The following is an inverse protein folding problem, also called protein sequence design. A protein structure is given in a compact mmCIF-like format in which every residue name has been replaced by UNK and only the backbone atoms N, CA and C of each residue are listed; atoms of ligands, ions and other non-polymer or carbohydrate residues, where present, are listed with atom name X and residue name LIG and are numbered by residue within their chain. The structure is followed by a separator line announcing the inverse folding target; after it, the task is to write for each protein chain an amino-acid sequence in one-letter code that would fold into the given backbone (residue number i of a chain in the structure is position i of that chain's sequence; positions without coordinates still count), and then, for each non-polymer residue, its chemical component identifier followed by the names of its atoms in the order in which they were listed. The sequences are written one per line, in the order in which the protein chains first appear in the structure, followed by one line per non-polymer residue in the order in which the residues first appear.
data_IF_217301873246
#
_entry.id   IF_217301873246
#
_cell.length_a   1.000
_cell.length_b   1.000
_cell.length_c   1.000
_cell.angle_alpha   90.00
_cell.angle_beta   90.00
_cell.angle_gamma   90.00
#
_symmetry.space_group_name_H-M   'P 1'
#
loop_
_entity.id
_entity.type
_entity.pdbx_description
1 polymer ?
#
# COMPACT_ATOMS: atom_id res chain seq x y z
N UNK A 1 29.10 5.19 -3.71
CA UNK A 1 28.76 5.61 -2.36
C UNK A 1 26.97 4.81 -2.33
N UNK A 2 27.30 3.46 -1.20
CA UNK A 2 25.45 3.15 -1.14
C UNK A 2 25.52 3.87 -0.17
N UNK A 3 24.14 4.31 -0.18
CA UNK A 3 23.33 5.14 0.76
C UNK A 3 22.57 4.23 1.69
N UNK A 4 22.66 4.70 2.74
CA UNK A 4 21.87 4.45 4.28
C UNK A 4 20.78 3.00 4.19
N UNK A 5 20.67 2.03 4.08
CA UNK A 5 19.68 1.55 4.14
C UNK A 5 18.68 1.91 4.46
N UNK A 6 16.77 1.86 4.05
CA UNK A 6 16.12 2.44 4.74
C UNK A 6 15.64 2.17 6.01
N UNK A 7 15.93 0.50 6.07
CA UNK A 7 15.70 -0.05 7.26
C UNK A 7 17.10 -0.95 7.78
N UNK A 8 17.42 -1.13 8.96
CA UNK A 8 18.49 -1.88 9.16
C UNK A 8 18.36 -3.59 8.61
N UNK A 9 19.43 -4.22 8.05
CA UNK A 9 19.79 -5.18 7.33
C UNK A 9 19.22 -6.49 7.58
N UNK A 10 19.35 -6.06 9.17
CA UNK A 10 18.40 -7.34 9.57
C UNK A 10 17.63 -7.61 10.71
N UNK A 11 17.08 -6.28 10.32
CA UNK A 11 15.19 -5.41 10.94
C UNK A 11 14.09 -6.33 10.34
N UNK A 12 13.54 -7.17 11.16
CA UNK A 12 12.37 -8.03 10.55
C UNK A 12 11.11 -7.21 9.94
N UNK A 13 11.20 -7.06 9.14
CA UNK A 13 9.82 -6.16 8.01
C UNK A 13 8.80 -6.95 8.18
N UNK A 14 7.49 -6.61 8.80
CA UNK A 14 6.32 -7.39 8.91
C UNK A 14 6.19 -8.00 7.82
N UNK A 15 5.46 -9.20 7.66
CA UNK A 15 5.17 -10.09 6.33
C UNK A 15 3.35 -9.27 6.33
N UNK A 16 2.96 -9.63 7.28
CA UNK A 16 1.58 -9.97 7.31
C UNK A 16 0.99 -8.96 8.39
N UNK A 17 -0.28 -8.49 8.56
CA UNK A 17 -0.90 -7.60 9.73
C UNK A 17 -2.17 -8.01 9.68
N UNK A 18 -2.87 -8.15 10.69
CA UNK A 18 -4.40 -9.10 10.59
C UNK A 18 -4.99 -8.41 11.74
N UNK A 19 -6.17 -8.18 11.82
CA UNK A 19 -7.46 -7.70 11.80
C UNK A 19 -8.30 -8.47 11.68
N UNK A 20 -9.50 -8.71 12.92
CA UNK A 20 -10.74 -9.46 12.39
C UNK A 20 -11.49 -9.11 11.02
N UNK A 21 -11.35 -7.09 10.47
CA UNK A 21 -11.81 -6.99 9.53
C UNK A 21 -10.82 -7.04 8.11
N UNK A 22 -9.67 -6.99 8.31
CA UNK A 22 -8.68 -7.02 6.85
C UNK A 22 -7.53 -7.73 7.24
N UNK A 23 -6.69 -7.98 6.37
CA UNK A 23 -5.37 -8.40 6.35
C UNK A 23 -4.37 -7.88 5.47
N UNK A 24 -3.34 -7.25 5.80
CA UNK A 24 -2.24 -6.53 4.70
C UNK A 24 -1.00 -7.11 4.69
N UNK A 25 -0.75 -8.11 3.70
CA UNK A 25 0.42 -8.57 3.36
C UNK A 25 1.18 -7.81 2.12
N UNK A 26 2.57 -8.20 1.97
CA UNK A 26 3.23 -8.28 0.84
C UNK A 26 2.13 -7.86 -0.23
N UNK A 27 2.44 -6.83 -1.39
CA UNK A 27 1.62 -7.27 -2.46
C UNK A 27 2.42 -7.53 -3.47
N UNK A 28 2.01 -8.42 -4.27
CA UNK A 28 2.78 -9.12 -5.45
C UNK A 28 2.38 -8.70 -6.49
N UNK A 29 2.84 -10.16 -7.38
CA UNK A 29 2.19 -9.63 -8.89
C UNK A 29 0.85 -10.50 -9.55
N UNK A 30 1.09 -11.27 -8.19
CA UNK A 30 -0.33 -12.19 -8.19
C UNK A 30 -1.76 -11.75 -8.14
N UNK A 31 -1.35 -10.40 -7.27
CA UNK A 31 -2.71 -9.82 -7.00
C UNK A 31 -3.09 -8.61 -7.97
N UNK A 32 -3.14 -8.99 -9.34
CA UNK A 32 -2.95 -7.97 -10.13
C UNK A 32 -4.24 -7.83 -10.73
N UNK A 33 -5.12 -9.06 -10.61
CA UNK A 33 -6.90 -8.70 -11.39
C UNK A 33 -7.43 -7.80 -10.21
N UNK A 34 -7.34 -8.26 -8.40
CA UNK A 34 -8.62 -8.15 -7.80
C UNK A 34 -7.62 -6.36 -7.26
N UNK A 35 -6.23 -6.12 -7.36
CA UNK A 35 -6.30 -4.75 -7.41
C UNK A 35 -6.31 -4.04 -8.07
N UNK A 36 -6.65 -4.22 -9.54
CA UNK A 36 -6.58 -3.39 -10.66
C UNK A 36 -8.26 -3.11 -10.64
N UNK A 37 -8.80 -3.47 -9.55
CA UNK A 37 -10.54 -3.66 -9.99
C UNK A 37 -10.78 -3.14 -8.39
N UNK A 38 -9.56 -2.89 -7.24
CA UNK A 38 -9.78 -2.04 -6.31
C UNK A 38 -9.88 -0.46 -6.66
N UNK A 39 -8.11 -0.45 -7.46
CA UNK A 39 -7.58 0.66 -8.06
C UNK A 39 -8.98 1.68 -9.11
N UNK A 40 -9.77 0.75 -9.92
CA UNK A 40 -10.23 1.13 -11.02
C UNK A 40 -11.82 1.64 -11.07
N UNK A 41 -12.17 1.33 -9.62
CA UNK A 41 -12.99 1.45 -8.83
C UNK A 41 -13.05 2.66 -7.80
N UNK A 42 -11.91 3.38 -8.13
CA UNK A 42 -11.22 4.22 -6.66
C UNK A 42 -11.19 5.27 -7.15
N UNK A 43 -10.71 5.42 -8.65
CA UNK A 43 -10.23 6.80 -9.23
C UNK A 43 -10.69 8.19 -8.67
N UNK A 44 -11.88 8.10 -8.27
CA UNK A 44 -12.31 9.69 -8.20
C UNK A 44 -11.86 9.73 -6.71
N UNK A 45 -11.38 8.74 -5.76
CA UNK A 45 -11.08 9.05 -4.23
C UNK A 45 -9.28 8.72 -4.95
N UNK A 46 -9.24 7.91 -5.49
CA UNK A 46 -7.35 8.51 -5.69
C UNK A 46 -6.63 9.78 -5.72
N UNK A 47 -7.84 10.15 -6.83
CA UNK A 47 -7.59 11.90 -7.35
C UNK A 47 -7.22 12.37 -6.71
N UNK A 48 -8.04 12.62 -5.43
CA UNK A 48 -8.29 13.43 -4.10
C UNK A 48 -6.90 13.92 -3.22
N UNK A 49 -6.16 11.90 -3.27
CA UNK A 49 -4.86 11.91 -2.60
C UNK A 49 -3.88 12.02 -3.34
N UNK A 50 -3.53 12.48 -4.36
CA UNK A 50 -2.83 12.32 -5.34
C UNK A 50 -3.45 13.25 -6.77
N UNK A 51 -3.67 14.25 -6.31
CA UNK A 51 -4.19 15.41 -7.54
C UNK A 51 -3.10 15.60 -8.70
N UNK A 52 -1.79 15.67 -8.57
CA UNK A 52 -1.10 16.39 -9.59
C UNK A 52 -0.86 15.44 -10.79
N UNK A 53 -0.68 14.33 -10.42
CA UNK A 53 -0.73 13.36 -11.61
C UNK A 53 -1.86 12.48 -12.18
N UNK A 54 -1.81 12.24 -13.17
CA UNK A 54 -2.64 11.06 -13.81
C UNK A 54 -3.10 9.91 -13.20
N UNK A 55 -2.23 9.22 -12.76
CA UNK A 55 -2.18 8.03 -12.42
C UNK A 55 -3.86 7.89 -11.33
N UNK A 56 -4.76 7.45 -10.93
CA UNK A 56 -4.72 5.67 -11.94
C UNK A 56 -5.72 5.75 -13.29
N UNK A 57 -5.65 7.40 -13.72
CA UNK A 57 -6.80 7.54 -14.99
C UNK A 57 -6.13 7.28 -16.78
N UNK A 58 -7.05 5.80 -16.62
CA UNK A 58 -6.52 5.40 -17.90
C UNK A 58 -5.18 3.86 -17.72
N UNK A 59 -5.20 3.80 -16.56
CA UNK A 59 -4.52 2.78 -16.53
C UNK A 59 -5.11 1.61 -17.03
N UNK A 60 -4.16 0.76 -18.06
CA UNK A 60 -4.26 -0.74 -17.65
C UNK A 60 -3.71 -1.95 -17.32
N UNK A 61 -4.88 -3.06 -17.52
CA UNK A 61 -4.15 -4.05 -16.46
C UNK A 61 -2.88 -4.57 -16.83
N UNK A 62 -2.68 -4.43 -18.28
CA UNK A 62 -0.82 -4.95 -18.13
C UNK A 62 -0.61 -3.41 -17.38
N UNK A 63 -0.12 -1.86 -17.44
CA UNK A 63 0.58 -1.18 -16.59
C UNK A 63 0.50 -1.52 -15.08
N UNK A 64 -0.84 -1.99 -14.71
CA UNK A 64 -0.80 -2.38 -13.65
C UNK A 64 0.33 -3.52 -12.78
N UNK A 65 0.48 -4.76 -13.86
CA UNK A 65 1.11 -5.77 -13.69
C UNK A 65 2.24 -5.03 -13.38
N UNK A 66 2.92 -4.10 -13.85
CA UNK A 66 4.23 -3.93 -14.22
C UNK A 66 4.41 -3.16 -12.76
N UNK A 67 3.60 -2.25 -12.55
CA UNK A 67 3.64 -1.36 -11.19
C UNK A 67 3.72 -2.36 -9.86
N UNK A 68 2.87 -3.41 -9.86
CA UNK A 68 2.74 -4.20 -8.64
C UNK A 68 4.15 -5.33 -9.05
N UNK A 69 4.78 -5.71 -9.70
CA UNK A 69 6.57 -6.06 -10.17
C UNK A 69 7.23 -5.07 -9.47
N UNK A 70 7.15 -3.82 -9.85
CA UNK A 70 8.21 -2.87 -9.19
C UNK A 70 8.11 -2.74 -7.89
N UNK A 71 6.72 -3.16 -7.03
CA UNK A 71 6.61 -2.44 -6.27
C UNK A 71 7.07 -4.05 -5.44
N UNK A 72 6.78 -5.01 -5.79
CA UNK A 72 7.39 -6.20 -4.92
C UNK A 72 8.89 -6.40 -4.98
N UNK A 73 9.70 -6.03 -6.31
CA UNK A 73 10.90 -6.09 -6.22
C UNK A 73 11.30 -4.68 -5.34
N UNK A 74 11.07 -3.73 -4.90
CA UNK A 74 11.20 -2.74 -3.94
C UNK A 74 11.38 -3.65 -3.11
N UNK A 75 10.28 -4.28 -2.53
CA UNK A 75 9.56 -4.63 -1.15
C UNK A 75 11.28 -5.98 -0.90
N UNK A 76 11.64 -7.00 -2.34
CA UNK A 76 12.36 -7.82 -1.69
C UNK A 76 13.75 -7.40 -1.61
N UNK A 77 14.39 -5.97 -2.12
CA UNK A 77 15.22 -5.84 -1.65
C UNK A 77 15.71 -4.31 -0.58
N UNK A 78 14.26 -4.28 0.16
CA UNK A 78 13.98 -3.50 1.22
C UNK A 78 14.21 -2.01 1.11
N UNK A 79 13.88 -1.66 -0.05
CA UNK A 79 13.82 0.13 -0.58
C UNK A 79 12.81 0.52 -0.05
N UNK A 80 11.49 0.31 -0.74
CA UNK A 80 10.28 0.45 0.31
C UNK A 80 9.17 -0.65 -0.14
N UNK A 81 7.99 -0.37 0.80
CA UNK A 81 7.22 -1.63 1.25
C UNK A 81 5.86 -1.55 0.95
N UNK A 82 5.51 -2.31 -0.07
CA UNK A 82 3.62 -1.91 -0.74
C UNK A 82 2.89 -2.94 0.05
N UNK A 83 2.28 -2.80 0.50
CA UNK A 83 1.39 -3.45 1.21
C UNK A 83 -0.52 -3.72 0.43
N UNK A 84 -0.61 -4.73 0.08
CA UNK A 84 -2.37 -5.28 0.02
C UNK A 84 -2.69 -5.03 0.64
N UNK A 85 -4.21 -4.58 1.08
CA UNK A 85 -5.20 -4.43 2.09
C UNK A 85 -5.93 -5.57 1.52
N UNK A 86 -6.95 -6.68 2.34
CA UNK A 86 -7.59 -7.57 1.78
C UNK A 86 -8.52 -8.13 2.52
N UNK A 87 -9.62 -8.40 2.30
CA UNK A 87 -10.72 -9.31 3.25
C UNK A 87 -10.10 -9.93 4.07
N UNK A 88 -10.52 -11.22 5.01
CA UNK A 88 -10.05 -12.13 5.73
C UNK A 88 -10.03 -13.34 5.05
N UNK A 89 -11.16 -13.44 3.69
CA UNK A 89 -11.08 -14.35 3.01
C UNK A 89 -9.78 -13.98 1.86
N UNK A 90 -9.80 -12.82 1.97
CA UNK A 90 -8.26 -12.35 0.19
C UNK A 90 -9.50 -12.74 -1.11
N UNK A 91 -11.10 -12.92 -0.91
CA UNK A 91 -11.48 -12.61 -1.90
C UNK A 91 -11.84 -10.93 -2.74
N UNK A 92 -11.01 -10.21 -2.02
CA UNK A 92 -11.45 -8.54 -2.57
C UNK A 92 -10.11 -7.91 -1.62
N UNK A 93 -9.80 -7.12 -2.77
CA UNK A 93 -8.61 -5.83 -2.01
C UNK A 93 -9.47 -4.81 -1.88
N UNK A 94 -9.18 -4.22 -0.66
CA UNK A 94 -10.01 -3.22 -0.05
C UNK A 94 -9.16 -2.14 0.35
N UNK A 95 -7.68 -2.27 -0.07
CA UNK A 95 -7.16 -0.74 0.08
C UNK A 95 -5.42 -1.23 -0.21
N UNK A 96 -4.72 -0.57 0.23
CA UNK A 96 -3.04 -0.43 -0.27
C UNK A 96 -2.62 0.43 0.95
N UNK A 97 -1.34 -0.21 1.45
CA UNK A 97 -0.54 1.01 2.39
C UNK A 97 0.32 0.83 1.51
N UNK A 98 1.25 2.11 1.59
CA UNK A 98 2.86 2.58 1.27
C UNK A 98 3.68 2.73 2.18
N UNK A 99 4.76 2.24 2.90
CA UNK A 99 5.98 2.72 3.56
C UNK A 99 7.04 2.74 2.84
N UNK A 100 7.77 3.98 2.41
CA UNK A 100 8.81 4.94 2.20
C UNK A 100 9.21 5.58 2.52
N UNK A 101 11.04 5.98 2.00
CA UNK A 101 11.68 6.61 2.89
C UNK A 101 11.54 8.04 2.60
N UNK A 102 11.66 9.00 3.42
CA UNK A 102 11.31 10.45 3.39
C UNK A 102 12.39 11.45 3.27
N UNK A 103 12.49 12.24 2.52
CA UNK A 103 13.46 13.23 3.07
C UNK A 103 13.37 14.43 3.97
N UNK A 104 12.09 14.34 3.95
CA UNK A 104 11.37 15.86 5.20
C UNK A 104 12.41 15.65 6.31
N UNK A 105 13.49 16.60 6.84
CA UNK A 105 13.94 16.80 7.82
C UNK A 105 12.87 16.54 8.83
N UNK A 106 14.06 15.23 10.28
CA UNK A 106 12.94 14.95 11.26
C UNK A 106 12.35 13.54 11.09
N UNK A 107 12.14 13.45 9.91
CA UNK A 107 11.12 12.13 9.96
C UNK A 107 12.13 11.12 9.20
N UNK A 108 11.67 9.72 9.31
CA UNK A 108 12.78 8.35 8.60
C UNK A 108 11.28 7.98 7.36
N UNK A 109 10.08 8.16 7.87
CA UNK A 109 9.46 7.29 7.07
C UNK A 109 8.13 8.25 6.86
N UNK A 110 7.63 8.09 5.27
CA UNK A 110 6.35 8.36 4.70
C UNK A 110 5.35 6.89 4.23
N UNK A 111 4.08 7.56 5.68
CA UNK A 111 3.10 6.33 4.96
C UNK A 111 1.99 6.69 4.55
N UNK A 112 1.71 6.40 2.83
CA UNK A 112 0.59 6.31 2.26
C UNK A 112 -0.38 5.49 2.43
N UNK A 113 -1.39 5.62 2.52
CA UNK A 113 -2.58 4.96 2.08
C UNK A 113 -4.03 5.20 1.72
N UNK A 114 -4.64 4.33 0.81
CA UNK A 114 -5.86 4.55 0.78
C UNK A 114 -6.74 3.50 0.87
N UNK A 115 -8.42 3.50 0.93
CA UNK A 115 -9.34 2.17 1.11
C UNK A 115 -10.10 2.53 0.10
N UNK A 116 -10.46 1.35 -0.22
CA UNK A 116 -11.31 0.93 -1.66
C UNK A 116 -12.55 2.14 -1.83
N UNK A 117 -12.99 3.08 -2.89
CA UNK A 117 -14.25 3.98 -2.74
C UNK A 117 -15.39 3.50 -2.14
N UNK A 118 -15.81 2.46 -2.47
CA UNK A 118 -16.86 1.50 -1.14
C UNK A 118 -16.80 1.46 -0.29
N UNK A 119 -15.84 1.53 0.33
CA UNK A 119 -15.72 1.43 1.75
C UNK A 119 -15.36 2.26 2.47
N UNK A 120 -15.58 3.97 1.96
CA UNK A 120 -15.00 5.00 2.51
C UNK A 120 -16.58 5.09 3.70
N UNK A 121 -17.60 5.08 3.24
CA UNK A 121 -18.67 5.68 4.09
C UNK A 121 -18.49 4.49 5.27
N UNK A 122 -17.86 3.53 5.42
CA UNK A 122 -17.99 2.36 6.40
C UNK A 122 -17.03 2.96 7.37
N UNK A 123 -15.92 4.25 7.14
CA UNK A 123 -15.12 4.14 7.68
C UNK A 123 -13.58 3.27 7.66
N UNK A 124 -13.86 2.79 6.64
CA UNK A 124 -12.70 1.52 6.48
C UNK A 124 -10.83 2.10 6.79
N UNK A 125 -10.78 3.70 6.04
CA UNK A 125 -10.05 4.03 5.49
C UNK A 125 -9.26 4.84 7.10
N UNK A 126 -10.37 5.41 7.89
CA UNK A 126 -9.80 5.69 9.14
C UNK A 126 -9.33 4.58 9.95
N UNK A 127 -9.66 3.49 10.12
CA UNK A 127 -9.35 2.28 11.11
C UNK A 127 -8.37 1.78 10.31
N UNK A 128 -7.93 1.97 8.87
CA UNK A 128 -6.71 1.31 8.65
C UNK A 128 -6.13 2.29 8.89
N UNK A 129 -5.92 3.29 8.81
CA UNK A 129 -5.03 4.72 9.46
C UNK A 129 -4.55 4.19 10.86
N UNK A 130 -4.95 3.69 11.75
CA UNK A 130 -5.64 3.79 12.93
C UNK A 130 -4.53 2.13 13.25
N UNK A 131 -5.24 1.17 12.49
CA UNK A 131 -4.35 0.11 12.63
C UNK A 131 -2.77 0.43 12.33
N UNK A 132 -2.38 1.21 11.55
CA UNK A 132 -1.07 1.03 11.07
C UNK A 132 -0.37 1.86 12.18
N UNK A 133 -0.90 3.06 12.11
CA UNK A 133 -0.40 4.07 13.15
C UNK A 133 0.23 3.15 14.66
N UNK A 134 -0.97 2.60 15.24
CA UNK A 134 -0.80 1.84 16.50
C UNK A 134 1.05 1.04 16.39
N UNK A 135 1.25 0.36 15.09
CA UNK A 135 2.09 -0.70 15.10
C UNK A 135 3.04 0.54 15.00
N UNK A 136 3.29 1.32 13.99
CA UNK A 136 3.84 2.29 14.09
C UNK A 136 4.91 3.10 15.09
N UNK A 137 3.81 3.11 16.26
CA UNK A 137 4.22 3.90 17.48
C UNK A 137 5.13 3.21 18.37
N UNK A 138 4.91 2.09 18.08
CA UNK A 138 5.93 1.20 18.82
C UNK A 138 7.23 0.72 18.65
#
# INVERSE_FOLDING_TARGET
MPSTPFVPRDFPVPATLETDEFRLRMLTVHDVVKDYDAVMSSVDHLKTIWPGGQWPVGLTLEQNLIDLGWHQKEFQIRRSFAYTVVTPSESRVVGCVYVEPTYKTGYDTEVYLWARQSELAGGLEDRLYVAIHSRTAT
#
